data_IF_801684191883
#
_entry.id   IF_801684191883
#
_cell.length_a   1.000
_cell.length_b   1.000
_cell.length_c   1.000
_cell.angle_alpha   90.00
_cell.angle_beta   90.00
_cell.angle_gamma   90.00
#
_symmetry.space_group_name_H-M   'P 1'
#
loop_
_entity.id
_entity.type
_entity.pdbx_description
1 polymer ?
#
# COMPACT_ATOMS: atom_id res chain seq x y z
N UNK A 1 -12.31 9.16 -50.86
CA UNK A 1 -12.49 8.69 -49.57
C UNK A 1 -10.62 8.35 -49.04
N UNK A 2 -10.05 9.29 -48.22
CA UNK A 2 -8.82 8.85 -47.88
C UNK A 2 -8.98 8.63 -46.70
N UNK A 3 -8.91 7.09 -45.89
CA UNK A 3 -8.55 7.00 -44.49
C UNK A 3 -7.69 7.34 -44.21
N UNK A 4 -7.45 8.47 -42.96
CA UNK A 4 -5.98 8.61 -42.25
C UNK A 4 -6.25 7.80 -41.06
N UNK A 5 -4.84 6.61 -41.33
CA UNK A 5 -5.12 6.23 -40.11
C UNK A 5 -4.05 6.19 -38.68
N UNK A 6 -4.74 6.96 -38.24
CA UNK A 6 -4.27 7.64 -37.14
C UNK A 6 -3.27 6.64 -36.60
N UNK A 7 -1.69 6.63 -36.19
CA UNK A 7 -1.04 5.54 -35.07
C UNK A 7 -1.37 5.50 -34.26
N UNK A 8 -1.98 4.77 -33.72
CA UNK A 8 -2.30 4.61 -31.90
C UNK A 8 -1.16 4.44 -31.71
N UNK A 9 0.08 5.67 -30.92
CA UNK A 9 0.98 5.66 -30.58
C UNK A 9 0.24 5.49 -28.72
N UNK A 10 0.90 4.01 -28.64
CA UNK A 10 0.34 3.55 -27.30
C UNK A 10 1.61 4.59 -26.59
N UNK A 11 0.60 5.17 -25.43
CA UNK A 11 0.77 5.75 -24.24
C UNK A 11 1.81 4.77 -23.37
N UNK A 12 2.55 4.28 -22.60
CA UNK A 12 2.64 3.42 -21.97
C UNK A 12 1.79 4.09 -20.81
N UNK A 13 0.73 3.19 -20.49
CA UNK A 13 -1.02 3.18 -19.74
C UNK A 13 -0.25 2.78 -18.45
N UNK A 14 0.65 4.24 -17.66
CA UNK A 14 1.01 3.67 -16.17
C UNK A 14 -0.62 3.62 -15.73
N UNK A 15 -1.37 2.94 -16.31
CA UNK A 15 -2.53 2.90 -15.14
C UNK A 15 -1.71 2.17 -13.42
N UNK A 16 -1.62 3.29 -12.78
CA UNK A 16 -1.65 3.17 -11.09
C UNK A 16 -3.37 2.62 -11.23
N UNK A 17 -3.13 1.64 -10.53
CA UNK A 17 -4.33 0.68 -10.57
C UNK A 17 -5.53 1.59 -9.94
N UNK A 18 -6.65 0.98 -9.63
CA UNK A 18 -8.00 1.39 -8.85
C UNK A 18 -7.88 1.44 -7.78
N UNK A 19 -7.71 2.43 -6.95
CA UNK A 19 -8.11 2.96 -5.43
C UNK A 19 -9.46 1.89 -5.58
N UNK A 20 -9.29 0.91 -4.15
CA UNK A 20 -10.52 0.12 -4.27
C UNK A 20 -10.60 0.63 -2.21
N UNK A 21 -10.18 0.73 -1.39
CA UNK A 21 -10.54 0.99 -0.16
C UNK A 21 -9.20 1.66 0.74
N UNK A 22 -9.43 2.42 1.51
CA UNK A 22 -8.55 2.87 2.51
C UNK A 22 -9.83 2.85 3.93
N UNK A 23 -8.74 2.18 5.17
CA UNK A 23 -9.04 2.06 6.37
C UNK A 23 -8.14 2.69 7.45
N UNK A 24 -8.63 3.74 7.87
CA UNK A 24 -7.79 3.96 9.20
C UNK A 24 -8.23 3.86 10.67
N UNK A 25 -7.53 2.58 11.56
CA UNK A 25 -8.36 2.05 12.46
C UNK A 25 -8.52 2.89 13.92
N UNK A 26 -10.03 3.27 14.42
CA UNK A 26 -10.32 4.39 15.48
C UNK A 26 -10.00 3.40 16.61
N UNK A 27 -9.77 1.71 16.45
CA UNK A 27 -9.44 0.98 17.97
C UNK A 27 -8.36 1.24 18.71
N UNK A 28 -7.30 2.08 17.95
CA UNK A 28 -6.41 2.13 18.48
C UNK A 28 -5.89 3.39 19.37
N UNK A 29 -5.27 4.24 20.14
CA UNK A 29 -4.53 5.56 20.55
C UNK A 29 -4.09 6.24 19.11
N UNK A 30 -4.49 7.62 19.05
CA UNK A 30 -3.73 8.36 17.89
C UNK A 30 -2.34 8.52 17.73
N UNK A 31 -1.40 8.62 17.11
CA UNK A 31 -0.46 9.18 17.50
C UNK A 31 -0.54 10.91 17.50
N UNK A 32 0.58 11.75 18.19
CA UNK A 32 0.38 13.12 17.61
C UNK A 32 1.24 13.90 16.75
N UNK A 33 0.86 14.92 15.94
CA UNK A 33 1.48 15.53 15.38
C UNK A 33 3.00 15.63 15.18
N UNK A 34 3.95 15.18 14.54
CA UNK A 34 5.42 15.72 14.26
C UNK A 34 5.72 14.86 15.42
N UNK A 35 5.39 13.50 15.75
CA UNK A 35 6.05 12.92 16.80
C UNK A 35 6.81 11.70 16.59
N UNK A 36 7.77 11.53 17.05
CA UNK A 36 8.72 10.08 16.74
C UNK A 36 8.13 9.22 15.63
N UNK A 37 6.69 8.79 16.35
CA UNK A 37 6.06 7.43 15.39
C UNK A 37 5.95 8.18 14.19
N UNK A 38 5.92 9.50 13.81
CA UNK A 38 4.66 9.70 12.16
C UNK A 38 6.36 9.47 11.62
N UNK A 39 7.53 10.17 12.48
CA UNK A 39 8.82 10.06 11.68
C UNK A 39 8.82 8.61 11.07
N UNK A 40 8.94 7.64 12.02
CA UNK A 40 9.04 6.21 11.80
C UNK A 40 8.27 5.78 10.65
N UNK A 41 7.07 6.48 10.71
CA UNK A 41 6.02 5.89 9.99
C UNK A 41 6.74 6.41 8.44
N UNK A 42 6.82 7.63 8.50
CA UNK A 42 7.24 8.29 7.32
C UNK A 42 8.58 7.53 6.19
N UNK A 43 9.39 7.49 7.05
CA UNK A 43 10.60 6.57 6.82
C UNK A 43 10.00 4.71 6.45
N UNK A 44 9.08 4.16 7.15
CA UNK A 44 8.72 2.74 7.31
C UNK A 44 8.03 3.05 5.16
N UNK A 45 7.57 3.82 5.17
CA UNK A 45 6.14 3.93 4.07
C UNK A 45 7.61 4.46 2.75
N UNK A 46 8.44 5.07 3.02
CA UNK A 46 9.29 5.45 1.67
C UNK A 46 10.25 4.09 1.90
N UNK A 47 10.51 3.52 2.46
CA UNK A 47 11.31 1.83 2.09
C UNK A 47 10.63 1.01 1.62
N UNK A 48 9.36 0.60 1.88
CA UNK A 48 8.38 -0.46 1.34
C UNK A 48 8.29 -0.80 -0.11
N UNK A 49 8.45 0.26 -0.92
CA UNK A 49 8.13 0.21 -2.29
C UNK A 49 9.31 -0.47 -3.11
N UNK A 50 10.89 -0.20 -2.60
CA UNK A 50 11.82 -0.79 -3.14
C UNK A 50 12.28 -2.14 -3.12
N UNK A 51 11.94 -2.54 -1.58
CA UNK A 51 11.66 -4.34 -1.10
C UNK A 51 10.71 -5.17 -1.90
N UNK A 52 9.69 -4.25 -1.63
CA UNK A 52 8.41 -4.95 -2.35
C UNK A 52 8.25 -5.03 -3.93
N UNK A 53 8.84 -4.57 -4.70
CA UNK A 53 9.15 -4.21 -6.25
C UNK A 53 9.83 -5.34 -6.36
N UNK A 54 10.52 -6.25 -5.71
CA UNK A 54 11.74 -7.34 -5.75
C UNK A 54 11.17 -8.40 -5.65
N UNK A 55 10.32 -8.61 -4.49
CA UNK A 55 10.00 -10.11 -3.74
C UNK A 55 8.44 -9.96 -3.75
N UNK A 56 7.53 -8.64 -4.23
CA UNK A 56 6.28 -9.37 -4.25
C UNK A 56 5.93 -8.85 -3.24
N UNK A 57 6.34 -8.77 -1.41
CA UNK A 57 6.05 -8.64 -0.01
C UNK A 57 7.24 -8.00 0.70
N UNK A 58 7.02 -7.19 1.61
CA UNK A 58 7.47 -7.07 2.42
C UNK A 58 7.01 -6.62 4.23
N UNK A 59 7.91 -7.17 5.10
CA UNK A 59 7.29 -7.07 6.69
C UNK A 59 8.61 -6.49 6.86
N UNK A 60 8.28 -5.21 7.60
CA UNK A 60 9.33 -4.51 8.00
C UNK A 60 9.10 -3.69 9.52
N UNK A 61 9.92 -3.23 10.69
CA UNK A 61 9.78 -2.05 11.12
C UNK A 61 10.53 -1.26 11.11
N UNK A 62 10.18 0.18 11.25
CA UNK A 62 11.28 1.23 12.17
C UNK A 62 11.25 2.34 13.28
N UNK A 63 12.13 2.57 13.96
CA UNK A 63 11.98 3.09 15.39
C UNK A 63 12.21 1.44 16.47
N UNK A 64 12.23 2.61 17.93
CA UNK A 64 12.12 1.43 19.24
C UNK A 64 10.88 1.80 19.89
N UNK A 65 10.64 1.12 20.53
CA UNK A 65 9.64 1.51 21.40
C UNK A 65 9.64 2.79 22.23
N UNK A 66 8.97 3.04 22.79
CA UNK A 66 7.62 3.50 22.20
C UNK A 66 6.95 3.63 20.78
N UNK A 67 8.17 4.45 19.99
CA UNK A 67 7.44 5.00 18.92
C UNK A 67 7.63 4.23 18.22
N UNK A 68 7.54 2.93 17.92
CA UNK A 68 8.31 1.57 16.71
C UNK A 68 7.20 1.65 16.24
N UNK A 69 7.28 1.47 15.01
CA UNK A 69 6.62 1.41 13.69
C UNK A 69 6.37 0.04 13.17
N UNK A 70 5.60 -0.73 12.81
CA UNK A 70 5.70 -2.18 11.79
C UNK A 70 4.91 -2.07 10.73
N UNK A 71 5.17 -2.28 9.66
CA UNK A 71 4.46 -2.00 8.13
C UNK A 71 4.55 -3.43 7.24
N UNK A 72 4.24 -3.22 6.43
CA UNK A 72 3.77 -4.82 5.37
C UNK A 72 3.29 -4.16 3.85
N UNK A 73 3.97 -4.57 2.94
CA UNK A 73 3.35 -4.24 1.73
C UNK A 73 3.28 -5.63 1.04
N UNK A 74 1.88 -5.88 0.20
CA UNK A 74 2.06 -6.74 -1.11
C UNK A 74 1.66 -6.58 -2.01
N UNK A 75 1.98 -7.06 -3.40
CA UNK A 75 1.79 -6.99 -4.75
C UNK A 75 1.04 -7.82 -4.61
N UNK A 76 -0.17 -7.68 -6.24
CA UNK A 76 -0.97 -8.73 -6.97
C UNK A 76 -0.10 -9.56 -7.76
N UNK A 77 0.13 -11.23 -7.38
CA UNK A 77 1.38 -12.25 -7.98
C UNK A 77 1.78 -12.16 -9.05
N UNK A 78 0.67 -11.93 -10.49
CA UNK A 78 1.44 -11.36 -11.78
C UNK A 78 1.85 -10.07 -12.59
N UNK A 79 1.89 -9.21 -10.79
CA UNK A 79 2.17 -7.84 -11.54
C UNK A 79 3.90 -8.04 -11.76
N UNK A 80 3.80 -6.73 -12.72
CA UNK A 80 5.98 -6.66 -12.84
C UNK A 80 6.78 -5.65 -12.20
N UNK A 81 7.61 -5.92 -11.56
CA UNK A 81 8.51 -4.62 -10.83
C UNK A 81 8.06 -3.50 -10.30
N UNK A 82 8.31 -2.76 -11.72
CA UNK A 82 7.79 -1.57 -11.76
C UNK A 82 6.26 -0.77 -11.46
N UNK A 83 5.39 -2.15 -11.83
CA UNK A 83 3.94 -1.64 -11.75
C UNK A 83 3.60 -2.08 -10.37
N UNK A 84 4.56 -2.80 -9.60
CA UNK A 84 4.17 -3.30 -8.15
C UNK A 84 4.81 -1.96 -7.52
N UNK A 85 6.36 -1.85 -7.68
CA UNK A 85 6.71 -0.41 -7.12
C UNK A 85 5.74 1.13 -7.32
N UNK A 86 5.63 1.16 -8.42
CA UNK A 86 4.02 2.17 -8.55
C UNK A 86 3.22 2.05 -8.07
N UNK A 87 2.85 0.95 -7.44
CA UNK A 87 1.72 0.81 -6.56
C UNK A 87 1.43 1.06 -5.11
N UNK A 88 2.69 0.41 -4.79
CA UNK A 88 3.31 0.49 -3.31
C UNK A 88 3.52 1.81 -2.76
N UNK A 89 4.56 2.49 -3.93
CA UNK A 89 4.78 4.12 -3.64
C UNK A 89 3.34 4.92 -3.57
N UNK A 90 2.45 5.12 -4.09
CA UNK A 90 1.66 5.53 -4.17
C UNK A 90 0.39 5.14 -3.30
N UNK A 91 0.31 4.11 -3.09
CA UNK A 91 -0.65 3.63 -1.79
C UNK A 91 0.15 4.09 -0.17
N UNK A 92 1.58 4.00 -0.31
CA UNK A 92 2.28 4.52 1.03
C UNK A 92 2.09 6.05 0.97
N UNK A 93 2.26 7.07 -0.15
CA UNK A 93 1.63 8.34 0.13
C UNK A 93 0.38 8.64 0.12
N UNK A 94 -0.62 7.99 0.10
CA UNK A 94 -2.13 8.44 0.12
C UNK A 94 -2.68 7.74 1.30
N UNK A 95 -1.57 6.73 1.75
CA UNK A 95 -2.32 6.43 3.26
C UNK A 95 -1.38 7.06 4.22
N UNK A 96 -0.61 7.52 4.34
CA UNK A 96 0.45 8.76 5.01
C UNK A 96 -1.00 10.06 4.75
N UNK A 97 -1.14 10.80 4.22
CA UNK A 97 -2.16 11.55 4.31
C UNK A 97 -3.51 11.38 4.66
N UNK A 98 -4.10 10.40 4.02
CA UNK A 98 -5.51 9.99 4.71
C UNK A 98 -5.64 9.49 5.84
N UNK A 99 -4.76 8.66 6.40
CA UNK A 99 -4.82 8.42 7.62
C UNK A 99 -3.83 9.05 8.90
N UNK A 100 -3.60 10.35 8.37
CA UNK A 100 -3.12 11.79 9.39
C UNK A 100 -3.56 10.82 11.41
N UNK A 101 -3.00 10.91 11.94
CA UNK A 101 -3.44 10.67 13.20
C UNK A 101 -3.14 9.31 13.71
N UNK A 102 -3.44 8.47 12.98
CA UNK A 102 -3.98 7.04 13.14
C UNK A 102 -3.01 5.74 13.09
N UNK A 103 -2.90 5.31 14.43
CA UNK A 103 -1.63 4.49 14.40
C UNK A 103 -1.85 3.27 13.90
N UNK A 104 -2.54 2.79 12.98
CA UNK A 104 -3.00 1.63 12.42
C UNK A 104 -3.92 2.04 11.38
N UNK A 105 -3.27 1.58 10.08
CA UNK A 105 -4.26 1.56 8.83
C UNK A 105 -3.32 1.06 7.76
N UNK A 106 -5.09 0.27 6.53
CA UNK A 106 -4.44 -0.25 5.60
C UNK A 106 -5.07 0.47 4.17
N UNK A 107 -4.06 0.44 3.15
CA UNK A 107 -4.90 1.02 2.27
C UNK A 107 -5.03 -0.47 0.73
N UNK A 108 -6.03 -0.15 -0.13
CA UNK A 108 -5.89 -0.84 -1.04
C UNK A 108 -6.12 -0.60 -2.68
N UNK A 109 -5.33 -1.29 -3.43
CA UNK A 109 -4.83 -0.99 -5.02
C UNK A 109 -5.68 -2.33 -5.94
N UNK A 110 -5.79 -2.36 -6.95
CA UNK A 110 -6.00 -3.37 -7.66
C UNK A 110 -4.95 -3.92 -8.18
N UNK A 111 -3.52 -3.22 -7.40
CA UNK A 111 -2.45 -4.46 -7.57
C UNK A 111 -1.29 -4.43 -6.77
N UNK A 112 -1.76 -3.59 -5.71
CA UNK A 112 -0.63 -3.35 -3.79
C UNK A 112 -1.66 -3.24 -2.98
N UNK A 113 -1.29 -3.41 -1.59
CA UNK A 113 -1.88 -3.40 -0.44
C UNK A 113 -0.57 -2.95 0.25
N UNK A 114 -0.99 -2.00 1.26
CA UNK A 114 -0.03 -1.34 2.73
C UNK A 114 -0.73 -1.30 3.76
N UNK A 115 -0.06 -1.67 4.41
CA UNK A 115 -0.50 -1.72 6.25
C UNK A 115 0.65 -1.22 7.24
N UNK A 116 0.16 -0.30 8.55
CA UNK A 116 1.20 -0.11 8.90
C UNK A 116 0.19 -0.46 10.69
N UNK A 117 0.98 -0.59 11.45
CA UNK A 117 0.46 -0.93 12.84
C UNK A 117 1.70 -0.56 14.03
N UNK A 118 1.16 0.49 14.87
CA UNK A 118 1.76 0.46 16.46
C UNK A 118 2.65 -1.35 17.12
N UNK A 119 1.37 -2.13 16.75
CA UNK A 119 1.57 -3.45 16.92
C UNK A 119 1.97 -4.27 15.97
N UNK A 120 3.36 -5.27 16.68
CA UNK A 120 3.76 -6.16 15.64
C UNK A 120 3.01 -7.48 14.73
N UNK A 121 1.60 -7.04 15.69
CA UNK A 121 0.41 -8.06 15.05
C UNK A 121 0.01 -7.78 13.84
N UNK A 122 1.11 -7.78 12.61
CA UNK A 122 0.25 -7.08 11.50
C UNK A 122 -0.12 -8.69 11.11
N UNK A 123 -1.64 -8.80 11.05
CA UNK A 123 -2.12 -9.94 10.76
C UNK A 123 -1.60 -10.28 9.46
N UNK A 124 -1.62 -11.25 8.87
CA UNK A 124 -1.35 -12.04 7.45
C UNK A 124 -3.16 -12.14 7.11
N UNK A 125 -4.08 -12.21 8.57
CA UNK A 125 -5.24 -12.43 8.03
C UNK A 125 -5.83 -11.15 7.60
N UNK A 126 -5.61 -10.29 7.85
CA UNK A 126 -6.87 -8.56 7.48
C UNK A 126 -6.33 -8.90 5.56
N UNK A 127 -5.38 -9.18 5.24
CA UNK A 127 -4.94 -9.38 3.48
C UNK A 127 -5.71 -10.82 3.06
N UNK A 128 -6.05 -12.17 4.06
CA UNK A 128 -7.21 -12.79 3.67
C UNK A 128 -8.35 -12.67 3.99
N UNK A 129 -8.83 -11.55 5.22
CA UNK A 129 -10.40 -11.44 5.38
C UNK A 129 -10.65 -10.44 4.10
N UNK A 130 -10.03 -9.48 3.71
CA UNK A 130 -10.44 -8.37 3.08
C UNK A 130 -10.45 -8.90 1.11
N UNK A 131 -9.62 -9.84 1.40
CA UNK A 131 -9.61 -10.95 0.26
C UNK A 131 -11.29 -11.52 0.11
N UNK A 132 -12.31 -12.19 1.19
CA UNK A 132 -13.47 -12.04 1.45
C UNK A 132 -14.52 -11.48 1.02
N UNK A 133 -13.85 -10.26 1.37
CA UNK A 133 -14.75 -9.13 1.61
C UNK A 133 -14.77 -8.32 -0.11
N UNK A 134 -13.72 -8.55 -0.65
CA UNK A 134 -13.54 -8.37 -1.94
C UNK A 134 -13.93 -9.39 -3.38
N UNK A 135 -14.85 -10.04 -3.11
CA UNK A 135 -15.10 -11.43 -3.81
C UNK A 135 -16.41 -10.95 -4.63
N UNK A 136 -16.31 -9.53 -4.78
CA UNK A 136 -17.10 -9.27 -6.23
C UNK A 136 -16.25 -9.18 -7.52
N UNK A 137 -14.52 -9.06 -7.22
CA UNK A 137 -13.98 -9.07 -8.23
C UNK A 137 -12.98 -10.16 -8.21
N UNK A 138 -13.96 -11.50 -8.84
CA UNK A 138 -12.69 -12.73 -8.91
C UNK A 138 -11.72 -12.10 -9.41
N UNK A 139 -10.40 -13.14 -9.43
CA UNK A 139 -9.37 -13.10 -10.05
C UNK A 139 -8.25 -11.92 -9.34
N UNK A 140 -7.43 -12.80 -7.91
CA UNK A 140 -6.17 -12.27 -7.67
C UNK A 140 -5.46 -13.63 -6.78
N UNK A 141 -6.13 -14.71 -7.44
CA UNK A 141 -5.41 -16.41 -7.31
C UNK A 141 -5.60 -16.95 -9.37
#
# INVERSE_FOLDING_TARGET
>A
MFLLIIPFSALPAITVADHLFTSCSNNTSNYTLNSPFESNLKLLLENLPSITSLTGFNYTSFGEPPAKVYGQALCRGDVNSSSCQACVEKASQEIFEDCRNYTDAIIWYELCQVHYSFQGSIQTGIFRRNFYQIQNISLMF
#
